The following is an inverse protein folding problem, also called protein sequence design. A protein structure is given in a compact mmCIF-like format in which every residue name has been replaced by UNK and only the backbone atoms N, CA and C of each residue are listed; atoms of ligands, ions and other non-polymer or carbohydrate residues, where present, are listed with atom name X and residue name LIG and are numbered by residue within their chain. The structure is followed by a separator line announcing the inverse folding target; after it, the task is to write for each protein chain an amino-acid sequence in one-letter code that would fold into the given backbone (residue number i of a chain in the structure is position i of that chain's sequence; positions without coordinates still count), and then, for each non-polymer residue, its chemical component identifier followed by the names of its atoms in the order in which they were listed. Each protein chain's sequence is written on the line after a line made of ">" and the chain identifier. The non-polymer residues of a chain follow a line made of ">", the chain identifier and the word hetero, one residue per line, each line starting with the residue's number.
data_IF_841079167569
#
_entry.id   IF_841079167569
#
_cell.length_a   1.000
_cell.length_b   1.000
_cell.length_c   1.000
_cell.angle_alpha   90.00
_cell.angle_beta   90.00
_cell.angle_gamma   90.00
#
_symmetry.space_group_name_H-M   'P 1'
#
loop_
_entity.id
_entity.type
_entity.pdbx_description
1 polymer ?
#
# COMPACT_ATOMS: atom_id res chain seq x y z
N UNK A 1 -21.82 -1.48 -20.22
CA UNK A 1 -21.50 -0.72 -18.61
C UNK A 1 -22.45 0.48 -18.77
N UNK A 2 -22.94 0.41 -17.32
CA UNK A 2 -23.52 1.58 -17.24
C UNK A 2 -23.14 2.63 -16.62
N UNK A 3 -23.92 3.92 -16.92
CA UNK A 3 -23.27 5.03 -16.30
C UNK A 3 -22.96 5.03 -15.03
N UNK A 4 -23.00 4.12 -13.77
CA UNK A 4 -22.62 4.64 -12.88
C UNK A 4 -21.20 4.17 -12.67
N UNK A 5 -20.70 3.75 -13.76
CA UNK A 5 -19.21 3.35 -13.60
C UNK A 5 -18.92 4.67 -12.78
N UNK A 6 -18.69 5.21 -13.95
CA UNK A 6 -17.20 6.66 -13.91
C UNK A 6 -17.86 7.08 -12.41
N UNK A 7 -18.66 7.46 -12.09
CA UNK A 7 -18.98 8.09 -10.50
C UNK A 7 -18.68 6.82 -9.68
N UNK A 8 -18.59 5.61 -9.49
CA UNK A 8 -18.12 5.07 -8.46
C UNK A 8 -16.28 5.16 -8.65
N UNK A 9 -15.94 5.59 -9.65
CA UNK A 9 -14.32 5.63 -9.85
C UNK A 9 -13.86 6.94 -9.47
N UNK A 10 -14.70 8.07 -9.06
CA UNK A 10 -15.00 9.37 -8.85
C UNK A 10 -15.12 9.73 -7.34
N UNK A 11 -16.06 8.63 -6.74
CA UNK A 11 -16.10 8.94 -5.21
C UNK A 11 -14.57 9.26 -4.53
N UNK A 12 -15.08 9.13 -3.18
CA UNK A 12 -14.38 9.41 -2.29
C UNK A 12 -13.39 8.44 -1.68
N UNK A 13 -13.65 7.30 -2.51
CA UNK A 13 -13.07 5.83 -2.32
C UNK A 13 -11.81 6.04 -3.10
N UNK A 14 -12.31 6.40 -4.62
CA UNK A 14 -10.96 6.88 -5.27
C UNK A 14 -9.94 8.22 -5.04
N UNK A 15 -10.49 8.90 -4.76
CA UNK A 15 -9.19 10.18 -4.17
C UNK A 15 -8.60 9.51 -3.22
N UNK A 16 -9.25 8.63 -2.01
CA UNK A 16 -7.99 8.03 -0.77
C UNK A 16 -6.94 6.97 -1.79
N UNK A 17 -7.96 6.39 -2.67
CA UNK A 17 -6.95 5.12 -3.76
C UNK A 17 -5.24 5.97 -4.47
N UNK A 18 -5.99 7.03 -4.97
CA UNK A 18 -4.83 7.79 -5.83
C UNK A 18 -3.87 8.34 -4.86
N UNK A 19 -4.50 9.06 -3.83
CA UNK A 19 -3.12 9.77 -2.74
C UNK A 19 -2.49 8.74 -2.10
N UNK A 20 -3.09 7.55 -1.84
CA UNK A 20 -2.63 6.28 -1.25
C UNK A 20 -1.77 5.80 -2.42
N UNK A 21 -1.62 5.16 -3.63
CA UNK A 21 -1.12 5.05 -4.60
C UNK A 21 0.43 5.97 -5.10
N UNK A 22 0.11 7.12 -4.82
CA UNK A 22 0.79 8.35 -5.18
C UNK A 22 2.27 7.98 -4.14
N UNK A 23 1.77 7.60 -3.04
CA UNK A 23 2.49 7.73 -1.59
C UNK A 23 3.14 6.66 -1.81
N UNK A 24 2.26 5.10 -1.82
CA UNK A 24 3.78 3.92 -2.13
C UNK A 24 4.51 4.16 -3.22
N UNK A 25 3.93 4.87 -4.32
CA UNK A 25 5.00 4.69 -5.83
C UNK A 25 6.62 5.21 -4.98
N UNK A 26 6.14 6.34 -4.45
CA UNK A 26 6.63 7.64 -4.08
C UNK A 26 7.61 6.55 -3.30
N UNK A 27 7.27 6.05 -2.12
CA UNK A 27 8.26 5.37 -1.09
C UNK A 27 9.30 4.35 -1.64
N UNK A 28 8.29 3.31 -2.65
CA UNK A 28 8.87 2.25 -3.49
C UNK A 28 10.00 2.85 -4.22
N UNK A 29 9.84 3.74 -4.73
CA UNK A 29 10.86 4.13 -5.54
C UNK A 29 11.84 4.84 -4.58
N UNK A 30 11.86 5.45 -3.73
CA UNK A 30 12.99 5.66 -2.44
C UNK A 30 13.63 4.40 -2.35
N UNK A 31 12.89 3.40 -2.01
CA UNK A 31 13.72 2.47 -1.53
C UNK A 31 14.42 1.73 -2.23
N UNK A 32 14.18 1.42 -3.53
CA UNK A 32 14.61 1.32 -5.18
C UNK A 32 15.60 1.68 -5.03
N UNK A 33 15.85 3.42 -4.86
CA UNK A 33 16.82 4.01 -5.30
C UNK A 33 18.28 3.88 -4.57
N UNK A 34 17.99 3.01 -3.34
CA UNK A 34 19.04 2.52 -2.23
C UNK A 34 19.50 3.78 -1.65
N UNK A 35 18.82 4.98 -1.06
CA UNK A 35 18.95 5.92 -0.18
C UNK A 35 19.39 5.33 0.72
N UNK A 36 20.43 6.40 0.86
CA UNK A 36 21.44 5.81 3.01
C UNK A 36 20.46 5.29 3.84
N UNK A 37 19.60 6.23 4.12
CA UNK A 37 18.47 6.12 5.23
C UNK A 37 18.12 4.69 5.08
N UNK A 38 17.54 4.63 3.73
CA UNK A 38 16.43 3.56 3.69
C UNK A 38 17.39 2.20 4.11
N UNK A 39 18.94 2.21 3.13
CA UNK A 39 19.70 0.79 3.56
C UNK A 39 19.98 1.04 4.81
N UNK A 40 19.81 1.51 5.43
CA UNK A 40 20.68 1.65 7.19
C UNK A 40 19.08 1.06 7.74
N UNK A 41 17.79 1.49 7.17
CA UNK A 41 17.06 1.21 7.88
C UNK A 41 16.57 -0.48 7.86
N UNK A 42 17.07 -0.82 6.66
CA UNK A 42 16.70 -2.27 6.48
C UNK A 42 18.18 -3.14 6.78
N UNK A 43 19.41 -2.69 6.96
CA UNK A 43 20.19 -3.12 7.68
C UNK A 43 19.56 -3.48 9.15
N UNK A 44 19.42 -2.20 9.94
CA UNK A 44 18.71 -2.62 11.42
C UNK A 44 17.79 -3.92 11.77
N UNK A 45 17.47 -3.97 10.33
CA UNK A 45 15.85 -5.28 10.76
C UNK A 45 16.70 -6.50 10.61
N UNK A 46 18.34 -6.79 10.27
CA UNK A 46 19.32 -7.70 10.45
C UNK A 46 18.30 -8.93 9.13
N UNK A 47 17.50 -9.06 8.38
CA UNK A 47 17.14 -9.31 7.38
C UNK A 47 17.81 -9.77 6.08
N UNK A 48 18.14 -8.38 5.57
CA UNK A 48 19.30 -8.36 4.83
C UNK A 48 18.38 -7.18 4.05
N UNK A 49 19.35 -6.96 2.69
CA UNK A 49 18.79 -5.87 1.83
C UNK A 49 17.93 -6.67 0.87
N UNK A 50 17.69 -7.31 0.70
CA UNK A 50 16.61 -8.31 -0.10
C UNK A 50 14.88 -8.07 0.28
N UNK A 51 14.81 -7.65 1.53
CA UNK A 51 13.50 -7.21 1.76
C UNK A 51 13.34 -6.18 1.64
N UNK A 52 14.27 -4.79 1.11
CA UNK A 52 14.27 -3.65 0.75
C UNK A 52 13.84 -3.13 -0.30
N UNK A 53 14.57 -4.69 -1.16
CA UNK A 53 13.21 -4.97 -2.32
C UNK A 53 11.99 -5.61 -2.65
N UNK A 54 12.18 -6.48 -2.03
CA UNK A 54 10.56 -7.21 -1.71
C UNK A 54 9.58 -6.08 -1.67
N UNK A 55 9.66 -5.30 0.07
CA UNK A 55 8.98 -4.54 0.08
C UNK A 55 8.95 -3.53 -1.31
N UNK A 56 9.70 -2.62 -1.74
CA UNK A 56 9.77 -2.15 -2.64
C UNK A 56 8.95 -2.24 -4.27
N UNK A 57 9.25 -3.18 -4.54
CA UNK A 57 8.29 -4.54 -5.38
C UNK A 57 6.61 -3.96 -5.16
N UNK A 58 6.64 -4.56 -3.60
CA UNK A 58 5.00 -5.10 -3.16
C UNK A 58 4.30 -2.97 -3.23
N UNK A 59 5.29 -2.56 -2.61
CA UNK A 59 4.74 -1.49 -2.72
C UNK A 59 4.68 -0.15 -3.95
N UNK A 60 5.50 -0.57 -4.87
CA UNK A 60 5.11 -0.10 -6.19
C UNK A 60 4.23 -0.66 -7.62
N UNK A 61 4.39 -1.91 -7.34
CA UNK A 61 3.06 -2.57 -7.98
C UNK A 61 1.94 -2.02 -6.77
N UNK A 62 1.65 -2.21 -5.90
CA UNK A 62 0.61 -1.95 -5.16
C UNK A 62 -0.09 -0.51 -5.66
N UNK A 63 0.70 0.42 -4.92
CA UNK A 63 0.53 1.96 -5.43
C UNK A 63 -0.03 1.88 -7.12
N UNK A 64 0.84 1.32 -7.89
CA UNK A 64 0.35 1.55 -9.86
C UNK A 64 -1.12 0.93 -9.61
N UNK A 65 -1.29 -0.25 -8.62
CA UNK A 65 -2.97 -0.91 -9.14
C UNK A 65 -3.86 0.26 -8.55
N UNK A 66 -3.29 0.87 -7.42
CA UNK A 66 -4.17 1.86 -7.05
C UNK A 66 -4.52 3.15 -7.82
N UNK A 67 -3.16 3.68 -8.38
CA UNK A 67 -3.10 4.67 -9.16
C UNK A 67 -4.26 4.44 -10.17
N UNK A 68 -4.27 2.85 -11.06
CA UNK A 68 -5.04 2.79 -12.57
C UNK A 68 -6.51 2.43 -11.78
N UNK A 69 -6.76 2.27 -10.63
CA UNK A 69 -7.97 2.08 -10.65
C UNK A 69 -8.25 0.13 -10.70
N UNK A 70 -7.27 -0.09 -10.55
CA UNK A 70 -7.21 -1.87 -10.93
C UNK A 70 -6.77 -2.78 -9.81
N UNK A 71 -7.71 -3.81 -9.64
CA UNK A 71 -7.56 -4.60 -8.43
C UNK A 71 -7.20 -4.07 -7.42
N UNK A 72 -8.34 -2.90 -6.97
CA UNK A 72 -7.61 -2.11 -6.01
C UNK A 72 -7.77 -3.13 -4.07
N UNK A 73 -8.97 -4.25 -4.46
CA UNK A 73 -8.94 -4.87 -2.97
C UNK A 73 -7.78 -6.09 -2.72
N UNK A 74 -7.18 -6.10 -4.18
CA UNK A 74 -5.73 -6.75 -3.88
C UNK A 74 -4.77 -5.69 -3.33
N UNK A 75 -4.54 -5.06 -4.09
CA UNK A 75 -3.66 -4.46 -3.88
C UNK A 75 -3.75 -3.86 -2.12
N UNK A 76 -4.56 -3.40 -2.07
CA UNK A 76 -4.86 -2.68 -0.32
C UNK A 76 -4.57 -3.65 0.47
N UNK A 77 -5.30 -5.31 0.24
CA UNK A 77 -4.65 -5.71 1.20
C UNK A 77 -3.14 -6.37 1.34
N UNK A 78 -2.27 -6.05 -0.13
CA UNK A 78 -0.83 -6.54 -0.29
C UNK A 78 -0.16 -5.28 0.81
N UNK A 79 -0.64 -4.32 0.42
CA UNK A 79 -0.22 -3.18 1.10
C UNK A 79 -0.33 -2.90 2.59
N UNK A 80 -1.51 -3.72 2.90
CA UNK A 80 -1.67 -3.57 4.46
C UNK A 80 -1.23 -4.60 4.98
N UNK A 81 -0.46 -5.71 4.25
CA UNK A 81 0.51 -6.38 5.19
C UNK A 81 1.53 -5.96 5.10
N UNK A 82 1.91 -4.91 4.61
CA UNK A 82 3.37 -4.48 4.78
C UNK A 82 3.07 -3.03 5.25
N UNK A 83 2.26 -2.75 5.66
CA UNK A 83 1.92 -1.71 6.70
C UNK A 83 2.05 -1.93 8.18
N UNK A 84 1.30 -3.33 8.55
CA UNK A 84 1.33 -4.30 9.85
C UNK A 84 2.74 -4.22 9.83
N UNK A 85 3.73 -4.54 8.88
CA UNK A 85 5.41 -4.89 9.02
C UNK A 85 5.73 -4.08 9.97
N UNK A 86 5.38 -2.62 8.79
CA UNK A 86 6.16 -1.56 9.24
C UNK A 86 5.78 -0.63 10.75
N UNK A 87 4.68 -1.07 11.19
CA UNK A 87 4.17 -0.50 12.43
C UNK A 87 4.96 -1.15 13.31
N UNK A 88 4.71 -2.55 12.93
CA UNK A 88 6.09 -3.25 14.24
C UNK A 88 7.19 -2.87 14.44
N UNK A 89 7.77 -2.86 13.13
CA UNK A 89 9.17 -2.33 13.30
C UNK A 89 9.43 -1.21 13.30
N UNK A 90 8.48 0.01 13.53
CA UNK A 90 8.59 1.23 13.89
C UNK A 90 8.89 1.16 15.61
N UNK A 91 7.94 0.52 16.18
CA UNK A 91 7.79 0.16 17.53
C UNK A 91 9.03 -0.30 18.26
N UNK A 92 9.57 -1.83 17.56
CA UNK A 92 10.07 -2.98 17.83
C UNK A 92 11.73 -2.35 17.86
N UNK A 93 12.03 -1.72 16.58
CA UNK A 93 13.20 -2.04 16.31
C UNK A 93 13.87 -0.31 15.99
N UNK A 94 12.90 0.45 15.33
CA UNK A 94 13.19 2.11 15.01
C UNK A 94 13.34 2.98 16.64
N UNK A 95 12.42 2.50 17.37
CA UNK A 95 11.97 3.08 18.71
C UNK A 95 11.53 4.16 18.01
N UNK A 96 10.58 4.64 16.91
CA UNK A 96 9.60 5.31 16.47
C UNK A 96 7.87 5.27 17.13
N UNK A 97 7.64 6.72 15.92
CA UNK A 97 5.85 6.63 16.44
C UNK A 97 5.27 5.41 15.32
N UNK A 98 4.60 4.63 16.03
CA UNK A 98 4.12 3.61 14.80
C UNK A 98 2.86 4.42 14.15
N UNK A 99 2.52 5.41 14.49
CA UNK A 99 1.47 6.78 14.07
C UNK A 99 1.30 6.71 12.02
N UNK A 100 2.53 6.97 11.59
CA UNK A 100 2.32 7.34 10.63
C UNK A 100 1.52 5.81 9.45
N UNK A 101 2.18 4.31 10.13
CA UNK A 101 2.02 3.63 9.32
C UNK A 101 1.19 2.90 9.96
N UNK A 102 0.41 3.08 10.88
CA UNK A 102 -0.88 2.92 11.26
C UNK A 102 -1.79 3.20 10.49
N UNK A 103 -1.84 4.56 10.78
CA UNK A 103 -2.60 5.50 9.58
C UNK A 103 -3.18 5.24 8.66
N UNK A 104 -2.00 4.79 7.39
CA UNK A 104 -1.83 4.67 6.65
C UNK A 104 -2.38 2.97 5.91
N UNK A 105 -2.04 2.37 7.14
CA UNK A 105 -2.72 0.85 7.38
C UNK A 105 -4.47 1.17 7.58
N UNK A 106 -4.86 1.92 8.04
CA UNK A 106 -6.49 2.02 8.55
C UNK A 106 -6.89 2.97 7.09
N UNK A 107 -6.43 3.05 6.25
CA UNK A 107 -6.89 3.93 5.28
C UNK A 107 -7.03 2.93 4.28
N UNK A 108 -5.66 2.21 3.79
CA UNK A 108 -5.71 0.44 3.19
C UNK A 108 -7.21 0.00 4.16
N UNK A 109 -6.96 -0.31 4.86
CA UNK A 109 -8.43 -1.07 5.24
C UNK A 109 -9.91 -0.61 5.00
N UNK A 110 -9.51 0.58 4.93
CA UNK A 110 -10.83 0.96 4.73
C UNK A 110 -11.09 0.79 2.77
N UNK A 111 -10.25 1.28 2.39
CA UNK A 111 -10.28 1.06 0.74
C UNK A 111 -10.34 -0.60 0.82
N UNK A 112 -9.95 -1.92 1.42
CA UNK A 112 -10.73 -3.00 1.24
C UNK A 112 -11.66 -3.40 1.62
N UNK A 113 -12.23 -2.53 2.51
CA UNK A 113 -13.59 -2.37 2.92
C UNK A 113 -14.43 -2.09 1.74
N UNK A 114 -14.05 -1.33 1.34
CA UNK A 114 -15.19 -0.49 0.18
C UNK A 114 -14.87 -1.29 -1.07
N UNK A 115 -13.93 -1.65 -1.58
CA UNK A 115 -13.62 -2.61 -2.58
C UNK A 115 -13.87 -4.11 -2.68
N UNK A 116 -14.21 -4.38 -1.07
CA UNK A 116 -14.68 -6.14 -0.88
C UNK A 116 -15.38 -6.43 -2.07
N UNK A 117 -14.94 -7.40 -3.13
CA UNK A 117 -15.85 -7.98 -4.06
C UNK A 117 -16.70 -8.80 -3.44
N UNK A 118 -17.86 -8.68 -3.94
CA UNK A 118 -19.13 -9.54 -3.76
C UNK A 118 -19.32 -10.85 -4.64
N UNK A 119 -19.96 -12.10 -4.27
CA UNK A 119 -19.36 -13.08 -5.02
C UNK A 119 -19.99 -12.85 -6.23
N UNK A 120 -20.82 -12.04 -6.73
CA UNK A 120 -21.16 -11.57 -8.26
C UNK A 120 -20.19 -10.61 -8.71
N UNK A 121 -19.67 -9.83 -7.64
CA UNK A 121 -18.52 -9.09 -8.56
C UNK A 121 -17.40 -10.28 -9.01
N UNK A 122 -17.12 -11.33 -8.09
CA UNK A 122 -15.73 -12.12 -8.23
C UNK A 122 -16.07 -13.03 -9.73
N UNK A 123 -17.22 -13.06 -10.19
CA UNK A 123 -17.96 -14.03 -11.11
C UNK A 123 -17.75 -13.18 -12.55
N UNK A 124 -17.84 -11.63 -12.50
CA UNK A 124 -18.09 -10.95 -13.35
C UNK A 124 -16.75 -10.34 -13.32
N UNK A 125 -15.68 -10.51 -13.29
CA UNK A 125 -14.11 -9.96 -13.42
C UNK A 125 -13.49 -10.64 -14.73
#
# INVERSE_FOLDING_TARGET
>A
MDASWPSRQLGWPRIVETGLGAIFVAAGSVKLAGMPFMVQLFASLGFGQWLRYLTATIELGGGVLLLTGRMQYLASLALAVIMVGATDASMVVFNRSPLPPFLTLLALLVVAWKRYPSAEGIRTR
#
